data_IF_777049712254
#
_entry.id   IF_777049712254
#
_cell.length_a   1.000
_cell.length_b   1.000
_cell.length_c   1.000
_cell.angle_alpha   90.00
_cell.angle_beta   90.00
_cell.angle_gamma   90.00
#
_symmetry.space_group_name_H-M   'P 1'
#
loop_
_entity.id
_entity.type
_entity.pdbx_description
1 polymer ?
#
# COMPACT_ATOMS: atom_id res chain seq x y z
N UNK A 1 20.16 54.74 -66.13
CA UNK A 1 18.99 54.11 -66.83
C UNK A 1 18.38 52.93 -66.18
N UNK A 2 17.82 52.74 -66.33
CA UNK A 2 16.81 51.41 -65.84
C UNK A 2 17.59 50.15 -64.42
N UNK A 3 16.79 49.80 -63.78
CA UNK A 3 15.13 49.46 -63.55
C UNK A 3 15.34 48.72 -62.16
N UNK A 4 14.87 49.36 -60.41
CA UNK A 4 13.68 49.06 -60.12
C UNK A 4 13.49 47.43 -59.62
N UNK A 5 13.08 47.76 -58.09
CA UNK A 5 12.21 46.70 -57.71
C UNK A 5 12.84 45.94 -56.42
N UNK A 6 12.33 45.67 -55.13
CA UNK A 6 11.26 45.74 -54.91
C UNK A 6 11.59 45.39 -53.29
N UNK A 7 10.96 46.32 -52.12
CA UNK A 7 10.12 46.12 -51.15
C UNK A 7 10.29 45.06 -50.67
N UNK A 8 10.74 45.08 -49.12
CA UNK A 8 9.38 44.49 -48.08
C UNK A 8 10.14 44.53 -46.58
N UNK A 9 9.76 46.05 -45.85
CA UNK A 9 9.64 46.00 -44.50
C UNK A 9 9.34 44.65 -43.70
N UNK A 10 10.04 44.73 -42.40
CA UNK A 10 9.27 44.56 -41.07
C UNK A 10 9.94 44.45 -39.87
N UNK A 11 9.95 45.89 -39.31
CA UNK A 11 9.81 46.03 -37.81
C UNK A 11 9.28 44.90 -37.24
N UNK A 12 9.80 44.13 -35.70
CA UNK A 12 8.75 43.61 -35.06
C UNK A 12 9.97 43.41 -33.63
N UNK A 13 10.64 43.88 -33.32
CA UNK A 13 10.18 44.10 -31.56
C UNK A 13 9.59 42.82 -30.81
N UNK A 14 10.17 42.66 -29.29
CA UNK A 14 9.17 41.77 -28.47
C UNK A 14 9.66 40.49 -28.86
N UNK A 15 10.16 39.92 -27.64
CA UNK A 15 10.07 40.31 -26.15
C UNK A 15 10.84 38.57 -25.25
N UNK A 16 11.51 38.95 -23.92
CA UNK A 16 11.62 38.14 -23.16
C UNK A 16 12.26 36.53 -23.30
N UNK A 17 13.49 35.67 -22.98
CA UNK A 17 13.71 35.10 -21.84
C UNK A 17 12.41 33.91 -21.83
N UNK A 18 12.11 32.97 -22.22
CA UNK A 18 11.67 31.87 -21.33
C UNK A 18 12.50 30.65 -21.19
N UNK A 19 13.36 30.70 -19.94
CA UNK A 19 13.85 29.66 -19.76
C UNK A 19 12.89 28.54 -19.09
N UNK A 20 12.46 27.85 -20.42
CA UNK A 20 12.33 26.22 -20.06
C UNK A 20 12.97 25.50 -19.25
N UNK A 21 13.02 25.10 -17.79
CA UNK A 21 13.87 24.41 -17.18
C UNK A 21 12.46 23.69 -17.05
N UNK A 22 12.32 22.46 -18.09
CA UNK A 22 11.57 21.40 -17.80
C UNK A 22 11.34 20.82 -16.48
N UNK A 23 10.56 21.34 -15.72
CA UNK A 23 10.18 20.82 -14.75
C UNK A 23 9.69 19.88 -14.90
N UNK A 24 10.28 18.60 -14.78
CA UNK A 24 9.76 17.24 -14.88
C UNK A 24 9.42 17.49 -13.10
N UNK A 25 7.76 17.79 -13.28
CA UNK A 25 7.43 17.42 -12.16
C UNK A 25 7.66 15.73 -11.64
N UNK A 26 8.63 15.47 -10.51
CA UNK A 26 8.81 14.61 -10.09
C UNK A 26 7.88 13.98 -9.30
N UNK A 27 6.65 13.07 -9.14
CA UNK A 27 5.62 12.82 -8.61
C UNK A 27 6.36 12.31 -7.53
N UNK A 28 6.53 13.07 -6.45
CA UNK A 28 7.06 12.89 -4.99
C UNK A 28 6.57 11.43 -4.64
N UNK A 29 7.48 10.39 -4.81
CA UNK A 29 6.51 9.23 -4.16
C UNK A 29 5.65 9.27 -2.73
N UNK A 30 4.33 8.78 -2.85
CA UNK A 30 3.18 9.29 -1.94
C UNK A 30 3.93 8.16 -0.53
N UNK A 31 4.32 9.06 0.69
CA UNK A 31 4.76 8.64 1.73
C UNK A 31 3.82 7.03 1.95
N UNK A 32 4.20 5.97 2.12
CA UNK A 32 3.04 5.06 2.45
C UNK A 32 2.23 5.50 3.74
N UNK A 33 1.00 5.23 3.22
CA UNK A 33 -0.65 5.40 4.09
C UNK A 33 -0.25 4.83 5.63
N UNK A 34 0.10 5.95 6.32
CA UNK A 34 0.58 5.53 7.96
C UNK A 34 -0.29 4.40 8.40
N UNK A 35 0.99 3.35 8.71
CA UNK A 35 1.22 1.86 9.03
C UNK A 35 -0.07 1.96 9.86
N UNK A 36 -1.11 0.53 10.41
CA UNK A 36 -2.30 0.79 11.18
C UNK A 36 -1.85 0.88 12.54
N UNK A 37 -1.32 1.11 12.54
CA UNK A 37 -0.21 0.92 14.33
C UNK A 37 -0.36 2.60 14.85
N UNK A 38 -0.53 2.75 16.00
CA UNK A 38 -0.72 4.17 16.64
C UNK A 38 0.98 4.33 16.93
N UNK A 39 1.08 5.28 18.02
CA UNK A 39 2.15 5.98 18.12
C UNK A 39 2.98 5.46 18.96
N UNK A 40 2.22 4.38 19.92
CA UNK A 40 2.49 3.77 21.08
C UNK A 40 3.18 2.41 20.47
N UNK A 41 2.41 1.84 19.09
CA UNK A 41 2.75 0.04 18.60
C UNK A 41 1.30 -0.35 18.59
N UNK A 42 -0.09 -0.05 19.44
CA UNK A 42 -1.41 -0.31 19.04
C UNK A 42 -2.25 -0.32 18.02
N UNK A 43 -2.96 -1.51 17.54
CA UNK A 43 -3.25 -1.41 16.33
C UNK A 43 -4.70 -0.36 16.89
N UNK A 44 -4.71 0.72 15.25
CA UNK A 44 -5.12 1.61 15.35
C UNK A 44 -7.15 0.87 14.50
N UNK A 45 -7.02 0.06 14.45
CA UNK A 45 -8.26 -0.55 13.61
C UNK A 45 -8.15 -1.92 14.20
N UNK A 46 -9.03 -2.64 15.06
CA UNK A 46 -9.02 -3.65 15.97
C UNK A 46 -10.73 -4.42 15.36
N UNK A 47 -11.14 -5.08 14.73
CA UNK A 47 -11.93 -5.77 14.23
C UNK A 47 -12.43 -6.66 15.70
N UNK A 48 -13.97 -6.42 15.65
CA UNK A 48 -14.79 -7.12 16.90
C UNK A 48 -14.21 -9.14 17.42
N UNK A 49 -13.76 -9.35 16.02
CA UNK A 49 -13.12 -10.69 16.13
C UNK A 49 -11.74 -10.51 17.11
N UNK A 50 -11.13 -9.80 16.58
CA UNK A 50 -9.71 -9.28 17.18
C UNK A 50 -9.48 -8.78 18.73
N UNK A 51 -11.03 -8.08 18.83
CA UNK A 51 -11.02 -7.16 20.49
C UNK A 51 -11.71 -8.34 21.33
N UNK A 52 -12.69 -9.62 20.85
CA UNK A 52 -12.95 -10.58 21.61
C UNK A 52 -11.41 -11.34 21.71
N UNK A 53 -10.48 -11.68 20.89
CA UNK A 53 -9.11 -12.71 20.77
C UNK A 53 -8.71 -11.61 22.14
N UNK A 54 -8.42 -10.24 22.12
CA UNK A 54 -7.80 -9.56 23.26
C UNK A 54 -8.26 -9.82 24.62
N UNK A 55 -9.57 -10.02 24.50
CA UNK A 55 -10.01 -10.03 26.34
C UNK A 55 -10.30 -11.53 26.44
N UNK A 56 -10.04 -12.47 25.66
CA UNK A 56 -9.91 -14.22 26.22
C UNK A 56 -8.56 -14.03 26.07
N UNK A 57 -7.31 -13.78 25.66
CA UNK A 57 -6.32 -13.69 26.09
C UNK A 57 -5.94 -13.14 27.22
N UNK A 58 -6.74 -12.54 27.69
CA UNK A 58 -6.76 -11.87 28.78
C UNK A 58 -7.41 -12.71 29.97
N UNK A 59 -8.34 -12.75 30.18
CA UNK A 59 -8.93 -14.01 30.40
C UNK A 59 -8.52 -15.19 31.03
N UNK A 60 -8.09 -16.28 30.22
CA UNK A 60 -7.14 -17.35 29.87
C UNK A 60 -6.50 -16.67 31.13
N UNK A 61 -5.55 -15.63 30.85
CA UNK A 61 -4.56 -15.29 31.23
C UNK A 61 -4.96 -15.23 32.87
N UNK A 62 -5.85 -14.55 33.63
CA UNK A 62 -6.47 -14.57 34.82
C UNK A 62 -6.74 -15.82 35.36
N UNK A 63 -7.34 -16.13 34.50
CA UNK A 63 -7.57 -17.84 34.88
C UNK A 63 -6.89 -18.76 35.08
N UNK A 64 -5.49 -19.01 34.52
CA UNK A 64 -3.96 -19.52 34.75
C UNK A 64 -3.55 -19.12 36.14
N UNK A 65 -3.71 -17.83 36.26
CA UNK A 65 -2.96 -17.10 37.17
C UNK A 65 -4.06 -17.10 38.69
N UNK A 66 -5.34 -17.55 38.51
CA UNK A 66 -6.32 -17.64 39.74
C UNK A 66 -6.47 -16.45 40.16
N UNK A 67 -5.67 -15.61 39.98
CA UNK A 67 -6.27 -14.34 40.54
C UNK A 67 -5.72 -13.26 39.40
N UNK A 68 -6.34 -11.83 40.25
CA UNK A 68 -6.46 -10.69 38.98
C UNK A 68 -4.75 -10.50 38.77
N UNK A 69 -4.65 -10.24 37.07
CA UNK A 69 -3.36 -9.49 36.74
C UNK A 69 -3.10 -8.34 37.07
N UNK A 70 -1.55 -7.96 36.96
CA UNK A 70 -0.65 -6.93 37.69
C UNK A 70 -1.03 -6.34 35.97
N UNK A 71 -0.76 -4.55 35.82
CA UNK A 71 -0.75 -4.11 34.82
C UNK A 71 0.61 -4.58 34.27
N UNK A 72 1.59 -4.71 34.52
CA UNK A 72 2.35 -5.71 33.65
C UNK A 72 2.34 -6.53 33.12
N UNK A 73 2.05 -7.63 33.39
CA UNK A 73 1.58 -8.86 33.37
C UNK A 73 0.61 -8.58 31.98
N UNK A 74 -0.57 -7.96 32.46
CA UNK A 74 -1.73 -7.40 31.39
C UNK A 74 -1.38 -6.92 29.78
N UNK A 75 0.39 -6.18 30.23
CA UNK A 75 0.53 -5.20 29.21
C UNK A 75 1.53 -6.25 28.62
N UNK A 76 2.03 -7.39 28.93
CA UNK A 76 2.63 -8.05 28.23
C UNK A 76 2.22 -9.44 27.52
N UNK A 77 0.73 -9.87 28.24
CA UNK A 77 0.03 -10.52 27.65
C UNK A 77 -0.83 -10.15 26.48
N UNK A 78 -1.67 -8.83 26.55
CA UNK A 78 -1.61 -8.03 25.50
C UNK A 78 -0.92 -7.85 24.04
N UNK A 79 1.20 -7.24 24.79
CA UNK A 79 1.70 -7.17 23.74
C UNK A 79 1.89 -8.59 22.80
N UNK A 80 2.03 -9.75 23.26
CA UNK A 80 1.80 -10.95 22.57
C UNK A 80 0.67 -11.31 21.88
N UNK A 81 -0.55 -10.70 22.41
CA UNK A 81 -1.69 -11.22 21.75
C UNK A 81 -1.89 -10.26 20.58
N UNK A 82 -1.64 -8.99 20.69
CA UNK A 82 -1.13 -8.16 19.21
C UNK A 82 -0.51 -8.57 18.20
N UNK A 83 0.87 -8.86 18.67
CA UNK A 83 1.94 -9.76 17.79
C UNK A 83 1.26 -10.60 16.98
N UNK A 84 0.61 -11.44 17.65
CA UNK A 84 -0.58 -12.75 16.78
C UNK A 84 -1.27 -12.47 15.71
N UNK A 85 -2.24 -11.20 15.96
CA UNK A 85 -3.12 -10.56 15.15
C UNK A 85 -1.89 -10.03 13.97
N UNK A 86 -1.27 -9.55 13.96
CA UNK A 86 -0.36 -8.63 13.21
C UNK A 86 0.28 -9.81 11.95
N UNK A 87 0.70 -11.11 12.98
CA UNK A 87 1.39 -11.94 12.27
C UNK A 87 -0.07 -12.82 11.47
N UNK A 88 -1.59 -12.69 11.11
CA UNK A 88 -2.12 -13.31 10.85
C UNK A 88 -2.33 -12.31 9.93
N UNK A 89 -2.85 -10.95 10.19
CA UNK A 89 -3.07 -9.86 8.95
C UNK A 89 -2.05 -9.96 8.04
N UNK A 90 -0.48 -10.02 8.50
CA UNK A 90 0.20 -10.46 7.13
C UNK A 90 -0.21 -11.64 6.38
N UNK A 91 -0.61 -12.94 7.30
CA UNK A 91 -0.55 -13.97 6.27
C UNK A 91 -1.81 -13.75 5.37
N UNK A 92 -2.99 -13.23 6.00
CA UNK A 92 -4.12 -13.11 4.90
C UNK A 92 -3.43 -12.16 4.10
N UNK A 93 -2.79 -11.45 4.05
CA UNK A 93 -2.35 -10.42 2.85
C UNK A 93 -1.75 -11.05 2.12
N UNK A 94 -0.82 -11.95 2.52
CA UNK A 94 -0.05 -13.15 1.28
C UNK A 94 -0.87 -13.86 0.79
N UNK A 95 -1.63 -14.91 1.43
CA UNK A 95 -2.77 -15.31 0.69
C UNK A 95 -3.89 -14.59 -0.29
N UNK A 96 -3.84 -13.68 0.15
CA UNK A 96 -4.95 -12.44 -0.87
C UNK A 96 -4.12 -12.31 -2.24
N UNK A 97 -2.52 -12.12 -1.96
CA UNK A 97 -1.42 -11.81 -3.37
C UNK A 97 -1.33 -13.08 -4.13
N UNK A 98 -1.26 -14.20 -3.80
CA UNK A 98 -1.26 -15.24 -4.06
C UNK A 98 -2.26 -16.23 -4.43
N UNK A 99 -3.66 -15.79 -4.55
CA UNK A 99 -5.39 -15.85 -5.04
C UNK A 99 -5.30 -15.47 -6.14
N UNK A 100 -5.13 -13.87 -5.84
CA UNK A 100 -5.10 -13.42 -7.36
C UNK A 100 -3.71 -13.34 -8.29
N UNK A 101 -2.58 -14.33 -8.02
CA UNK A 101 -1.34 -14.56 -9.17
C UNK A 101 -2.10 -16.23 -9.60
N UNK A 102 -2.76 -16.71 -8.82
CA UNK A 102 -3.89 -17.77 -9.15
C UNK A 102 -4.77 -17.68 -10.35
N UNK A 103 -5.66 -16.67 -10.18
CA UNK A 103 -6.63 -16.26 -11.01
C UNK A 103 -6.00 -15.49 -12.13
N UNK A 104 -5.08 -14.96 -12.06
CA UNK A 104 -4.64 -14.62 -13.53
C UNK A 104 -4.06 -14.89 -14.33
N UNK A 105 -3.42 -16.41 -14.11
CA UNK A 105 -3.28 -17.31 -15.00
C UNK A 105 -4.86 -17.97 -15.71
N UNK A 106 -5.01 -17.35 -16.84
CA UNK A 106 -5.90 -17.41 -17.20
C UNK A 106 -5.54 -19.16 -18.18
N UNK A 107 -6.19 -20.55 -17.95
CA UNK A 107 -6.69 -21.79 -17.71
C UNK A 107 -6.81 -21.87 -19.73
N UNK A 108 -6.07 -21.03 -20.86
CA UNK A 108 -6.06 -21.48 -22.12
C UNK A 108 -6.83 -23.03 -22.44
N UNK A 109 -7.58 -23.22 -22.74
CA UNK A 109 -7.93 -24.67 -22.77
C UNK A 109 -8.01 -25.13 -24.38
N UNK A 110 -6.46 -25.55 -24.64
CA UNK A 110 -6.45 -25.73 -26.21
C UNK A 110 -6.88 -26.81 -26.58
N UNK A 111 -7.93 -27.12 -27.68
CA UNK A 111 -8.26 -28.25 -28.53
C UNK A 111 -6.74 -29.13 -28.89
N UNK A 112 -7.20 -30.55 -28.45
CA UNK A 112 -6.58 -31.52 -28.87
C UNK A 112 -6.17 -31.33 -30.05
N UNK A 113 -4.81 -31.63 -30.73
CA UNK A 113 -4.65 -31.48 -32.43
C UNK A 113 -5.07 -33.25 -32.26
N UNK A 114 -6.22 -33.25 -33.83
CA UNK A 114 -6.77 -34.29 -33.86
C UNK A 114 -5.39 -35.51 -34.54
N UNK A 115 -4.94 -36.88 -33.87
CA UNK A 115 -4.78 -37.38 -34.31
C UNK A 115 -5.25 -38.27 -35.50
N UNK A 116 -4.48 -37.53 -36.98
CA UNK A 116 -4.72 -38.93 -38.10
C UNK A 116 -3.78 -39.65 -38.06
N UNK A 117 -4.68 -40.95 -38.10
CA UNK A 117 -4.06 -42.23 -38.43
C UNK A 117 -3.92 -42.74 -39.82
#
# INVERSE_FOLDING_TARGET
MKDNKDNVVSEQKIVSEVNVSDVIKVKKERKPRVRNIDNYGRLRKVSLSERNFLNDAVSEATEVKKSRLTDEERRKVLCVAREQIRSQRRAEEIKKERDKERHAVVFEWKRPETFHR
#
